data_IF_219467010577
#
_entry.id   IF_219467010577
#
_cell.length_a   1.000
_cell.length_b   1.000
_cell.length_c   1.000
_cell.angle_alpha   90.00
_cell.angle_beta   90.00
_cell.angle_gamma   90.00
#
_symmetry.space_group_name_H-M   'P 1'
#
loop_
_entity.id
_entity.type
_entity.pdbx_description
1 polymer ?
#
# COMPACT_ATOMS: atom_id res chain seq x y z
N UNK A 1 -59.96 -23.58 28.29
CA UNK A 1 -59.66 -22.58 27.45
C UNK A 1 -58.49 -21.73 27.13
N UNK A 2 -57.70 -22.24 26.41
CA UNK A 2 -55.81 -21.82 26.48
C UNK A 2 -56.44 -20.67 25.34
N UNK A 3 -55.69 -19.28 25.70
CA UNK A 3 -55.42 -18.24 24.70
C UNK A 3 -54.00 -17.58 24.73
N UNK A 4 -52.52 -18.54 24.15
CA UNK A 4 -51.55 -18.09 24.91
C UNK A 4 -51.25 -17.04 23.51
N UNK A 5 -50.81 -15.83 23.54
CA UNK A 5 -50.18 -14.67 23.03
C UNK A 5 -48.75 -14.23 23.52
N UNK A 6 -47.67 -14.77 23.37
CA UNK A 6 -46.39 -14.39 23.76
C UNK A 6 -45.62 -13.79 22.29
N UNK A 7 -46.65 -12.28 22.49
CA UNK A 7 -45.38 -11.11 21.74
C UNK A 7 -44.35 -11.06 22.35
N UNK A 8 -42.89 -11.21 21.58
CA UNK A 8 -41.38 -11.02 22.47
C UNK A 8 -41.22 -9.89 21.51
N UNK A 9 -40.97 -9.13 22.81
CA UNK A 9 -40.01 -7.95 22.84
C UNK A 9 -38.67 -8.29 22.83
N UNK A 10 -37.96 -8.13 21.14
CA UNK A 10 -36.54 -7.95 21.28
C UNK A 10 -36.66 -6.59 19.80
N UNK A 11 -36.46 -5.73 20.58
CA UNK A 11 -35.72 -4.73 20.38
C UNK A 11 -34.38 -4.75 19.94
N UNK A 12 -33.35 -4.32 19.22
CA UNK A 12 -32.15 -4.45 19.22
C UNK A 12 -31.17 -5.73 18.38
N UNK A 13 -31.41 -5.82 17.36
CA UNK A 13 -29.58 -5.57 16.57
C UNK A 13 -29.04 -4.68 16.18
N UNK A 14 -28.56 -4.07 16.88
CA UNK A 14 -26.77 -3.56 17.51
C UNK A 14 -25.80 -4.46 16.93
N UNK A 15 -25.99 -4.73 16.01
CA UNK A 15 -25.07 -6.05 16.11
C UNK A 15 -23.86 -5.30 15.74
N UNK A 16 -23.15 -4.62 16.96
CA UNK A 16 -21.51 -4.24 17.16
C UNK A 16 -21.03 -5.26 16.43
N UNK A 17 -20.45 -4.83 15.23
CA UNK A 17 -19.31 -5.37 14.49
C UNK A 17 -18.39 -4.52 14.51
N UNK A 18 -18.03 -4.57 16.27
CA UNK A 18 -16.70 -4.30 16.59
C UNK A 18 -15.78 -5.46 16.77
N UNK A 19 -15.61 -6.21 15.81
CA UNK A 19 -14.21 -6.87 15.31
C UNK A 19 -13.86 -6.77 13.40
N UNK A 20 -13.67 -6.06 13.29
CA UNK A 20 -12.48 -6.28 12.57
C UNK A 20 -11.84 -4.52 12.74
N UNK A 21 -10.39 -4.13 12.90
CA UNK A 21 -10.00 -2.62 13.00
C UNK A 21 -9.07 -3.62 12.26
N UNK A 22 -8.71 -3.73 11.20
CA UNK A 22 -7.74 -4.60 9.85
C UNK A 22 -8.61 -4.31 8.86
N UNK A 23 -8.10 -2.94 7.64
CA UNK A 23 -8.26 -3.10 5.99
C UNK A 23 -9.22 -1.88 5.90
N UNK A 24 -8.95 -0.91 5.42
CA UNK A 24 -9.31 0.40 4.68
C UNK A 24 -10.69 0.38 5.24
N UNK A 25 -11.58 1.39 5.55
CA UNK A 25 -12.52 2.36 6.24
C UNK A 25 -13.43 2.11 4.42
N UNK A 26 -13.90 1.50 3.69
CA UNK A 26 -14.56 1.35 3.05
C UNK A 26 -15.87 0.22 2.81
N UNK A 27 -16.64 0.36 1.23
CA UNK A 27 -17.76 -0.46 1.25
C UNK A 27 -17.24 -1.92 1.51
N UNK A 28 -18.51 -2.34 1.77
CA UNK A 28 -18.31 -4.56 2.19
C UNK A 28 -17.66 -4.66 1.22
N UNK A 29 -18.22 -4.81 0.37
CA UNK A 29 -17.68 -5.06 -1.21
C UNK A 29 -16.23 -4.80 -1.39
N UNK A 30 -15.57 -4.26 -0.73
CA UNK A 30 -14.22 -3.37 -1.26
C UNK A 30 -13.40 -4.23 -0.18
N UNK A 31 -13.74 -4.32 1.03
CA UNK A 31 -13.02 -5.01 2.16
C UNK A 31 -12.99 -6.09 1.55
N UNK A 32 -14.40 -7.11 1.38
CA UNK A 32 -14.29 -8.48 0.51
C UNK A 32 -12.90 -8.68 -0.39
N UNK A 33 -12.66 -7.96 -1.29
CA UNK A 33 -11.72 -7.89 -2.18
C UNK A 33 -10.39 -7.67 -1.53
N UNK A 34 -10.19 -6.81 -0.62
CA UNK A 34 -8.72 -6.75 0.30
C UNK A 34 -8.64 -7.85 0.77
N UNK A 35 -9.56 -8.70 1.74
CA UNK A 35 -9.50 -10.22 2.39
C UNK A 35 -8.96 -11.25 1.34
N UNK A 36 -9.67 -11.44 -0.20
CA UNK A 36 -9.30 -12.41 -1.09
C UNK A 36 -7.80 -12.16 -1.70
N UNK A 37 -7.55 -10.71 -2.10
CA UNK A 37 -6.38 -10.60 -2.51
C UNK A 37 -4.71 -11.19 -2.01
N UNK A 38 -3.95 -11.50 -2.35
CA UNK A 38 -2.77 -11.85 -2.00
C UNK A 38 -1.94 -11.05 -1.89
N UNK A 39 -1.38 -10.40 -0.66
CA UNK A 39 -0.70 -9.74 -0.58
C UNK A 39 0.52 -9.86 -0.75
N UNK A 40 1.05 -10.89 -0.95
CA UNK A 40 2.74 -11.34 -1.33
C UNK A 40 3.16 -10.33 -2.15
N UNK A 41 4.69 -10.28 -2.59
CA UNK A 41 5.24 -10.21 -1.14
C UNK A 41 5.50 -10.03 0.35
N UNK A 42 4.07 -8.59 0.29
CA UNK A 42 3.97 -8.02 1.34
C UNK A 42 3.71 -8.59 2.15
N UNK A 43 3.99 -8.13 3.40
CA UNK A 43 3.08 -8.54 4.66
C UNK A 43 1.72 -7.72 4.75
N UNK A 44 0.59 -8.39 5.36
CA UNK A 44 -0.60 -7.70 5.52
C UNK A 44 -1.20 -6.50 6.56
N UNK A 45 0.21 -6.71 6.78
CA UNK A 45 0.24 -5.91 8.04
C UNK A 45 1.55 -3.73 7.74
N UNK A 46 2.22 -4.70 6.53
CA UNK A 46 2.93 -3.61 6.18
C UNK A 46 2.02 -2.63 4.88
N UNK A 47 1.65 -1.51 5.90
CA UNK A 47 0.70 -0.62 4.62
C UNK A 47 1.68 -0.18 3.38
N UNK A 48 2.45 0.35 3.69
CA UNK A 48 3.81 1.20 3.16
C UNK A 48 4.06 -0.13 1.61
N UNK A 49 4.42 -1.27 1.78
CA UNK A 49 4.73 -2.35 0.91
C UNK A 49 3.28 -2.36 -0.21
N UNK A 50 1.92 -2.78 0.50
CA UNK A 50 0.62 -3.11 0.07
C UNK A 50 0.78 -1.49 -0.92
N UNK A 51 0.93 -0.65 -0.36
CA UNK A 51 0.11 0.67 -1.04
C UNK A 51 1.51 0.61 -2.45
N UNK A 52 2.12 0.11 -2.34
CA UNK A 52 3.48 0.12 -3.70
C UNK A 52 3.51 -1.16 -4.21
N UNK A 53 2.53 -2.25 -4.14
CA UNK A 53 2.69 -3.43 -4.91
C UNK A 53 1.64 -3.67 -5.51
N UNK A 54 2.05 -3.07 -7.10
CA UNK A 54 0.98 -3.06 -8.03
C UNK A 54 0.34 -4.29 -8.50
N UNK A 55 0.70 -5.96 -8.23
CA UNK A 55 0.22 -6.73 -8.06
C UNK A 55 -1.13 -6.72 -7.35
N UNK A 56 -0.43 -6.50 -6.27
CA UNK A 56 -1.95 -6.76 -5.40
C UNK A 56 -3.04 -5.64 -5.56
N UNK A 57 -2.72 -4.49 -5.38
CA UNK A 57 -3.26 -3.28 -5.82
C UNK A 57 -4.26 -3.49 -7.43
N UNK A 58 -3.83 -3.74 -8.28
CA UNK A 58 -4.17 -4.52 -9.89
C UNK A 58 -5.43 -5.40 -9.19
N UNK A 59 -4.96 -6.39 -8.30
CA UNK A 59 -5.99 -7.92 -7.76
C UNK A 59 -7.30 -6.98 -7.16
N UNK A 60 -7.08 -6.10 -6.23
CA UNK A 60 -7.78 -5.32 -5.12
C UNK A 60 -9.16 -4.41 -6.42
N UNK A 61 -8.19 -3.79 -7.15
CA UNK A 61 -9.26 -2.85 -8.27
C UNK A 61 -9.78 -3.88 -8.75
N UNK A 62 -9.15 -4.43 -9.13
CA UNK A 62 -10.23 -5.74 -10.76
C UNK A 62 -11.27 -6.14 -10.01
N UNK A 63 -11.08 -6.58 -8.47
CA UNK A 63 -12.30 -7.38 -7.77
C UNK A 63 -13.30 -5.96 -7.49
N UNK A 64 -12.87 -5.62 -7.11
CA UNK A 64 -14.23 -3.96 -6.82
C UNK A 64 -14.59 -4.03 -7.99
N UNK A 65 -13.86 -3.64 -8.79
CA UNK A 65 -14.47 -3.25 -10.55
C UNK A 65 -15.41 -4.22 -10.87
N UNK A 66 -15.39 -5.34 -10.61
CA UNK A 66 -16.59 -6.51 -10.58
C UNK A 66 -17.51 -7.07 -9.38
N UNK A 67 -16.99 -6.70 -8.65
CA UNK A 67 -17.77 -7.17 -7.68
C UNK A 67 -19.03 -5.42 -6.19
N UNK A 68 -18.60 -4.00 -7.18
CA UNK A 68 -18.86 -3.38 -6.30
C UNK A 68 -19.59 -2.48 -7.20
N UNK A 69 -20.87 -1.89 -6.78
CA UNK A 69 -21.19 -0.53 -7.94
C UNK A 69 -20.34 0.70 -8.05
N UNK A 70 -20.65 1.71 -9.06
CA UNK A 70 -20.02 2.45 -9.25
C UNK A 70 -19.58 3.00 -8.16
N UNK A 71 -21.04 3.70 -7.22
CA UNK A 71 -20.50 4.47 -6.16
C UNK A 71 -19.79 3.79 -5.61
N UNK A 72 -19.63 2.51 -4.79
CA UNK A 72 -18.37 1.87 -4.27
C UNK A 72 -17.41 1.60 -4.39
N UNK A 73 -17.45 1.77 -5.99
CA UNK A 73 -15.80 1.49 -6.65
C UNK A 73 -15.26 2.95 -6.52
N UNK A 74 -16.02 3.86 -6.06
CA UNK A 74 -15.42 5.45 -6.33
C UNK A 74 -15.02 5.48 -5.06
N UNK A 75 -15.64 5.06 -3.42
CA UNK A 75 -15.76 5.42 -2.12
C UNK A 75 -14.27 4.32 -1.53
N UNK A 76 -14.57 2.81 -2.60
CA UNK A 76 -13.14 2.30 -2.15
C UNK A 76 -11.81 2.85 -2.12
N UNK A 77 -11.69 3.49 -3.87
CA UNK A 77 -10.41 3.93 -4.36
C UNK A 77 -10.10 5.56 -3.53
N UNK A 78 -11.50 6.14 -2.68
CA UNK A 78 -11.06 7.21 -2.08
C UNK A 78 -10.36 6.38 -0.53
N UNK A 79 -11.00 5.88 -0.31
CA UNK A 79 -10.01 5.15 1.16
C UNK A 79 -9.04 4.46 1.00
N UNK A 80 -8.59 3.75 -0.05
CA UNK A 80 -7.18 3.24 -0.46
C UNK A 80 -6.20 4.69 -0.19
N UNK A 81 -6.60 5.40 -1.31
CA UNK A 81 -6.00 6.82 -1.59
C UNK A 81 -5.58 7.71 -0.15
N UNK A 82 -6.19 7.30 0.92
CA UNK A 82 -6.63 8.00 2.24
C UNK A 82 -5.42 6.89 3.45
N UNK A 83 -6.12 5.62 2.87
CA UNK A 83 -5.30 4.67 3.59
C UNK A 83 -3.61 4.45 3.76
N UNK A 84 -3.28 4.87 2.23
CA UNK A 84 -1.95 4.75 1.59
C UNK A 84 -1.40 6.19 2.29
N UNK A 85 -2.10 7.25 2.26
CA UNK A 85 -1.66 8.30 2.63
C UNK A 85 -1.30 8.80 4.28
N UNK A 86 -1.87 8.21 4.52
CA UNK A 86 -1.75 7.75 6.24
C UNK A 86 -0.49 6.76 6.74
N UNK A 87 -0.09 6.26 5.53
CA UNK A 87 1.40 5.45 5.76
C UNK A 87 2.78 6.23 5.26
N UNK A 88 2.18 7.48 4.82
CA UNK A 88 3.17 8.19 3.98
C UNK A 88 3.65 7.86 2.75
N UNK A 89 2.35 7.27 2.09
CA UNK A 89 2.83 6.75 0.61
C UNK A 89 1.46 7.87 -0.39
N UNK A 90 2.32 8.41 -0.93
CA UNK A 90 1.75 9.17 -2.27
C UNK A 90 1.83 7.93 -3.58
N UNK A 91 0.54 7.09 -4.08
CA UNK A 91 0.67 6.31 -4.93
C UNK A 91 1.04 6.66 -5.98
N UNK A 92 0.55 8.16 -6.78
CA UNK A 92 0.69 8.88 -7.57
C UNK A 92 2.18 9.58 -8.09
N UNK A 93 2.75 10.39 -6.85
CA UNK A 93 4.12 10.31 -6.61
C UNK A 93 4.63 9.88 -5.06
N UNK A 94 4.89 8.69 -5.38
CA UNK A 94 5.48 8.00 -3.88
C UNK A 94 7.13 8.56 -3.76
N UNK A 95 7.79 9.22 -4.38
CA UNK A 95 9.13 9.57 -4.61
C UNK A 95 8.71 11.18 -4.15
N UNK A 96 9.49 12.08 -2.82
CA UNK A 96 9.95 13.36 -2.98
C UNK A 96 10.25 14.18 -4.27
N UNK A 97 9.97 14.95 -5.17
CA UNK A 97 10.06 15.70 -6.03
C UNK A 97 11.65 16.23 -6.11
N UNK A 98 12.12 16.42 -5.24
CA UNK A 98 13.89 16.37 -5.11
C UNK A 98 14.30 15.31 -5.49
N UNK A 99 13.73 14.19 -5.39
CA UNK A 99 14.62 12.82 -5.91
C UNK A 99 13.82 11.92 -7.06
N UNK A 100 13.00 13.01 -8.26
CA UNK A 100 12.49 12.21 -8.98
C UNK A 100 13.15 11.93 -10.07
N UNK A 101 14.24 12.64 -10.49
CA UNK A 101 15.55 12.55 -11.45
C UNK A 101 16.52 10.68 -11.19
N UNK A 102 16.26 10.66 -9.93
CA UNK A 102 17.22 9.82 -8.90
C UNK A 102 17.37 8.20 -9.82
N UNK A 103 16.13 7.89 -10.46
CA UNK A 103 15.90 6.79 -11.03
C UNK A 103 16.87 6.47 -12.61
N UNK A 104 16.90 7.67 -13.15
CA UNK A 104 17.60 7.84 -14.41
C UNK A 104 18.95 8.27 -13.97
N UNK A 105 19.59 8.56 -13.13
CA UNK A 105 20.75 8.84 -13.06
C UNK A 105 21.43 7.61 -12.63
N UNK A 106 21.29 6.65 -11.91
CA UNK A 106 21.23 5.34 -11.24
C UNK A 106 21.81 4.73 -12.78
N UNK A 107 23.03 3.90 -12.57
CA UNK A 107 23.14 3.23 -13.51
C UNK A 107 22.54 1.89 -13.33
N UNK A 108 21.68 1.26 -14.21
CA UNK A 108 20.91 0.13 -14.11
C UNK A 108 22.09 -1.27 -14.32
N UNK A 109 23.08 -1.00 -15.06
CA UNK A 109 24.13 -2.09 -15.24
C UNK A 109 23.28 -3.47 -16.09
N UNK A 110 23.01 -4.26 -15.08
CA UNK A 110 23.08 -5.55 -15.63
C UNK A 110 21.10 -5.91 -15.57
N UNK A 111 20.29 -4.58 -14.92
CA UNK A 111 19.35 -4.66 -15.02
C UNK A 111 18.60 -4.22 -15.76
N UNK A 112 16.96 -4.86 -15.98
CA UNK A 112 15.90 -4.23 -17.29
C UNK A 112 15.70 -2.84 -15.93
N UNK A 113 15.40 -1.46 -16.32
CA UNK A 113 14.95 -0.87 -16.29
C UNK A 113 13.86 -0.73 -15.14
N UNK A 114 12.65 -1.87 -15.60
CA UNK A 114 11.63 -2.60 -14.86
C UNK A 114 11.88 -3.57 -14.11
N UNK A 115 12.73 -4.25 -13.81
CA UNK A 115 13.24 -5.29 -13.04
C UNK A 115 13.26 -4.84 -11.11
N UNK A 116 12.19 -4.44 -11.04
CA UNK A 116 12.65 -3.88 -9.44
C UNK A 116 13.35 -4.63 -8.52
N UNK A 117 13.25 -5.81 -8.66
CA UNK A 117 14.00 -6.82 -7.88
C UNK A 117 15.55 -6.90 -8.42
N UNK A 118 15.98 -6.77 -9.55
CA UNK A 118 16.99 -7.09 -9.64
C UNK A 118 17.92 -5.39 -9.18
N UNK A 119 17.09 -4.48 -9.73
CA UNK A 119 17.82 -3.10 -9.30
C UNK A 119 17.73 -2.75 -7.50
N UNK A 120 16.74 -3.31 -6.85
CA UNK A 120 16.97 -3.50 -5.46
C UNK A 120 17.85 -4.31 -4.95
N UNK A 121 18.20 -4.88 -5.44
CA UNK A 121 19.68 -6.11 -5.08
C UNK A 121 21.19 -5.54 -5.91
N UNK A 122 20.97 -4.24 -7.02
CA UNK A 122 22.06 -4.37 -7.13
C UNK A 122 22.91 -3.02 -6.90
N UNK A 123 23.66 -3.59 -6.00
CA UNK A 123 24.43 -2.31 -5.04
C UNK A 123 24.82 -0.99 -5.43
N UNK A 124 25.54 -1.31 -6.70
CA UNK A 124 26.09 -0.06 -7.48
C UNK A 124 24.58 0.86 -8.03
N UNK A 125 23.87 0.14 -8.70
CA UNK A 125 21.86 0.86 -8.57
C UNK A 125 21.75 1.86 -7.31
N UNK A 126 21.68 1.18 -6.11
CA UNK A 126 20.73 1.77 -5.09
C UNK A 126 21.89 2.42 -4.21
N UNK A 127 23.53 2.15 -4.79
CA UNK A 127 24.52 3.39 -3.90
C UNK A 127 24.29 4.72 -4.87
N UNK A 128 23.89 4.81 -5.89
CA UNK A 128 23.84 5.74 -7.24
C UNK A 128 22.74 6.59 -6.19
N UNK A 129 21.43 5.54 -6.52
CA UNK A 129 20.18 5.97 -6.61
C UNK A 129 20.16 7.13 -5.12
N UNK A 130 20.47 6.34 -3.71
CA UNK A 130 21.03 6.76 -2.13
C UNK A 130 21.59 8.01 -2.21
N UNK A 131 22.67 8.32 -2.82
CA UNK A 131 23.70 9.23 -2.70
C UNK A 131 22.93 10.49 -3.44
N UNK A 132 21.89 10.23 -4.64
CA UNK A 132 21.77 11.23 -5.68
C UNK A 132 20.35 11.66 -4.67
N UNK A 133 19.43 10.46 -4.04
CA UNK A 133 18.43 11.19 -3.03
C UNK A 133 19.16 12.43 -1.97
N UNK A 134 20.18 11.39 -1.64
CA UNK A 134 21.04 12.48 -0.60
C UNK A 134 21.89 14.14 -1.26
N UNK A 135 22.03 14.05 -2.32
CA UNK A 135 22.73 15.55 -2.96
C UNK A 135 21.09 16.50 -3.16
N UNK A 136 20.25 16.08 -3.00
CA UNK A 136 19.02 16.73 -3.97
C UNK A 136 18.14 16.79 -2.73
N UNK A 137 17.79 15.92 -2.04
CA UNK A 137 16.54 15.72 -0.98
C UNK A 137 17.16 16.25 0.35
N UNK A 138 16.14 16.98 1.49
CA UNK A 138 16.29 16.97 2.74
C UNK A 138 15.64 17.08 3.90
N UNK A 139 15.88 16.59 5.08
CA UNK A 139 14.83 17.02 6.33
C UNK A 139 13.75 15.77 5.52
N UNK A 140 12.34 16.00 6.19
CA UNK A 140 11.49 15.28 6.15
C UNK A 140 11.14 14.11 4.26
N UNK A 141 11.75 15.04 3.42
CA UNK A 141 12.54 14.33 2.40
C UNK A 141 12.99 13.23 2.15
N UNK A 142 13.89 13.40 2.79
CA UNK A 142 15.04 12.24 3.16
C UNK A 142 14.41 10.87 3.80
N UNK A 143 13.59 11.60 5.13
CA UNK A 143 12.65 10.13 5.61
C UNK A 143 11.66 9.19 4.43
N UNK A 144 11.07 10.65 3.80
CA UNK A 144 9.87 9.97 3.10
C UNK A 144 10.80 9.20 1.85
N UNK A 145 11.55 9.33 1.07
CA UNK A 145 12.52 8.95 0.16
C UNK A 145 13.00 7.00 0.78
N UNK A 146 13.26 7.24 1.96
CA UNK A 146 13.87 6.22 2.40
C UNK A 146 12.41 5.20 3.08
N UNK A 147 11.77 5.38 3.55
CA UNK A 147 10.24 4.66 3.66
C UNK A 147 9.79 4.31 2.49
N UNK A 148 9.75 5.02 1.15
CA UNK A 148 9.31 4.43 -0.32
C UNK A 148 10.38 3.41 -0.65
N UNK A 149 11.33 4.10 -0.50
CA UNK A 149 12.68 3.00 -1.53
C UNK A 149 12.46 1.53 -0.56
N UNK A 150 12.27 1.53 0.67
CA UNK A 150 12.16 0.25 1.38
C UNK A 150 11.00 -0.43 0.86
N UNK A 151 9.85 0.07 0.90
CA UNK A 151 8.45 -0.14 0.84
C UNK A 151 8.60 -1.07 -0.44
N UNK A 152 9.14 -0.29 -1.88
CA UNK A 152 8.92 -0.29 -2.76
C UNK A 152 10.08 -1.60 -3.30
N UNK A 153 11.01 -1.97 -2.61
CA UNK A 153 11.56 -3.43 -2.45
C UNK A 153 11.46 -4.30 -2.04
N UNK A 154 10.46 -4.33 -0.98
CA UNK A 154 9.72 -4.96 -0.32
C UNK A 154 8.68 -5.62 -1.13
N UNK A 155 7.95 -4.71 -1.71
CA UNK A 155 7.08 -4.78 -2.86
C UNK A 155 7.66 -5.91 -4.38
N UNK A 156 8.93 -5.93 -4.15
CA UNK A 156 9.51 -6.74 -5.00
C UNK A 156 9.77 -7.97 -4.84
N UNK A 157 9.48 -8.16 -3.90
CA UNK A 157 10.16 -9.71 -2.85
C UNK A 157 11.60 -9.37 -2.05
N UNK A 158 12.17 -8.10 -2.23
CA UNK A 158 13.24 -7.80 -1.56
C UNK A 158 13.55 -7.02 -0.43
N UNK A 159 14.12 -7.88 0.92
CA UNK A 159 14.34 -7.44 2.02
C UNK A 159 16.12 -6.30 1.78
N UNK A 160 15.91 -5.37 1.96
CA UNK A 160 17.17 -4.27 1.66
C UNK A 160 17.43 -3.80 3.57
N UNK A 161 18.55 -3.86 3.67
CA UNK A 161 18.98 -2.81 4.68
C UNK A 161 18.22 -1.31 4.66
N UNK A 162 17.73 -0.93 6.05
CA UNK A 162 17.12 0.68 6.16
C UNK A 162 18.22 1.33 5.71
N UNK A 163 18.00 2.26 4.68
CA UNK A 163 18.48 3.77 3.93
C UNK A 163 18.93 3.95 5.01
N UNK A 164 20.07 4.34 5.07
CA UNK A 164 20.92 5.64 5.87
C UNK A 164 20.68 7.08 6.00
N UNK A 165 20.07 7.14 6.33
CA UNK A 165 20.20 9.17 5.74
C UNK A 165 21.09 9.66 6.32
N UNK A 166 21.66 9.10 6.51
CA UNK A 166 23.28 10.42 7.44
C UNK A 166 24.65 9.59 6.50
N UNK A 167 24.86 8.70 5.44
CA UNK A 167 25.41 8.19 4.69
C UNK A 167 25.78 9.13 3.53
#
# INVERSE_FOLDING_TARGET
MHFSLVVLFAASLVSALTIIKRGIDGPECAVACEAKSNPSPCDREDTACLCLNIGYITSVSDCVRSSCSPEDAKAAALAEATYCNEAGINEQNPFPSCGAQCAQIAPFTNCAENNGACLCKNGAYMQAFVKCIHDFCTGEDLESASLVGEALCRAYGVDIPPFDPQQ
#
